data_IF_169496719705
#
_entry.id   IF_169496719705
#
_cell.length_a   1.000
_cell.length_b   1.000
_cell.length_c   1.000
_cell.angle_alpha   90.00
_cell.angle_beta   90.00
_cell.angle_gamma   90.00
#
_symmetry.space_group_name_H-M   'P 1'
#
loop_
_entity.id
_entity.type
_entity.pdbx_description
1 polymer ?
#
# COMPACT_ATOMS: atom_id res chain seq x y z
N UNK A 1 8.85 3.80 4.29
CA UNK A 1 7.24 3.28 4.95
C UNK A 1 6.75 4.21 3.16
N UNK A 2 5.68 3.60 2.84
CA UNK A 2 4.71 4.19 1.79
C UNK A 2 3.58 4.85 3.08
N UNK A 3 3.07 5.50 2.46
CA UNK A 3 1.64 6.42 2.80
C UNK A 3 0.74 6.69 1.91
N UNK A 4 -0.52 6.26 1.82
CA UNK A 4 -1.40 7.12 1.38
C UNK A 4 -2.16 8.14 1.87
N UNK A 5 -2.49 8.82 1.09
CA UNK A 5 -3.49 10.38 1.53
C UNK A 5 -4.24 10.40 0.57
N UNK A 6 -5.89 11.06 0.75
CA UNK A 6 -6.54 10.64 -0.07
C UNK A 6 -7.23 12.15 0.25
N UNK A 7 -7.41 12.99 -1.51
CA UNK A 7 -8.11 14.20 -0.92
C UNK A 7 -9.39 14.08 -0.56
N UNK A 8 -10.03 15.06 0.41
CA UNK A 8 -11.38 15.78 0.52
C UNK A 8 -12.45 15.94 -0.86
N UNK A 9 -12.91 14.75 -0.94
CA UNK A 9 -13.72 15.08 -2.81
C UNK A 9 -15.27 15.15 -2.05
N UNK A 10 -15.80 15.32 -2.73
CA UNK A 10 -17.64 15.58 -2.77
C UNK A 10 -18.27 14.16 -2.53
N UNK A 11 -17.50 13.24 -2.95
CA UNK A 11 -17.64 11.49 -2.83
C UNK A 11 -16.96 10.70 -1.97
N UNK A 12 -15.92 11.21 -1.01
CA UNK A 12 -14.93 10.52 -0.43
C UNK A 12 -15.32 9.65 0.81
N UNK A 13 -16.85 9.72 0.93
CA UNK A 13 -17.17 8.47 2.18
C UNK A 13 -17.41 7.43 0.96
N UNK A 14 -17.43 7.20 -0.80
CA UNK A 14 -17.47 6.15 -1.50
C UNK A 14 -16.65 5.51 -1.08
N UNK A 15 -15.01 6.03 -0.41
CA UNK A 15 -13.42 5.54 -0.92
C UNK A 15 -13.51 4.62 0.28
N UNK A 16 -14.20 4.92 1.92
CA UNK A 16 -14.01 4.52 2.73
C UNK A 16 -14.30 2.95 3.53
N UNK A 17 -15.14 2.64 2.71
CA UNK A 17 -14.94 0.96 2.15
C UNK A 17 -13.98 0.35 1.68
N UNK A 18 -13.65 1.17 0.92
CA UNK A 18 -12.52 0.09 -0.14
C UNK A 18 -11.51 0.30 1.09
N UNK A 19 -10.82 1.49 2.01
CA UNK A 19 -10.09 1.47 2.07
C UNK A 19 -9.89 0.64 3.81
N UNK A 20 -11.02 0.04 4.80
CA UNK A 20 -11.64 -0.47 5.76
C UNK A 20 -11.28 -2.06 4.87
N UNK A 21 -11.60 -2.42 4.06
CA UNK A 21 -11.55 -3.94 3.09
C UNK A 21 -10.31 -4.37 3.42
N UNK A 22 -9.04 -3.25 2.64
CA UNK A 22 -7.41 -3.44 3.23
C UNK A 22 -6.95 -3.33 4.05
N UNK A 23 -7.42 -2.40 4.81
CA UNK A 23 -7.01 -1.99 6.40
C UNK A 23 -7.92 -2.13 7.49
N UNK A 24 -8.53 -3.39 7.98
CA UNK A 24 -9.67 -3.88 8.83
C UNK A 24 -9.14 -3.39 9.87
N UNK A 25 -8.05 -3.00 10.74
CA UNK A 25 -8.28 -2.30 11.89
C UNK A 25 -8.31 -0.98 12.09
N UNK A 26 -8.25 -0.36 10.61
CA UNK A 26 -8.67 1.00 10.45
C UNK A 26 -10.50 0.98 10.72
N UNK A 27 -11.02 1.67 11.67
CA UNK A 27 -12.15 1.75 11.72
C UNK A 27 -12.71 2.93 10.81
N UNK A 28 -14.29 3.07 10.28
CA UNK A 28 -14.99 3.58 9.57
C UNK A 28 -14.74 5.59 10.08
N UNK A 29 -14.69 5.59 11.32
CA UNK A 29 -14.80 7.07 11.53
C UNK A 29 -13.29 7.60 11.52
N UNK A 30 -12.03 6.52 11.89
CA UNK A 30 -10.63 6.69 11.98
C UNK A 30 -10.38 6.86 10.30
N UNK A 31 -11.24 6.41 9.31
CA UNK A 31 -10.60 6.56 8.12
C UNK A 31 -11.48 8.40 7.36
N UNK A 32 -12.40 8.36 7.73
CA UNK A 32 -13.55 9.50 7.70
C UNK A 32 -12.68 11.01 8.07
N UNK A 33 -12.36 10.90 9.69
CA UNK A 33 -11.49 12.28 9.95
C UNK A 33 -10.21 12.07 9.54
N UNK A 34 -9.62 11.11 9.01
CA UNK A 34 -8.12 11.28 8.35
C UNK A 34 -8.29 11.67 6.93
N UNK A 35 -9.31 11.81 6.21
CA UNK A 35 -9.68 11.78 4.72
C UNK A 35 -9.96 13.11 4.74
N UNK A 36 -11.14 13.75 6.34
CA UNK A 36 -11.52 15.01 6.37
C UNK A 36 -10.56 16.29 7.22
N UNK A 37 -9.50 15.60 7.87
CA UNK A 37 -8.38 16.15 8.34
C UNK A 37 -6.92 16.83 7.12
N UNK A 38 -7.27 16.10 6.23
CA UNK A 38 -5.65 15.81 5.20
C UNK A 38 -5.01 14.64 5.63
N UNK A 39 -5.01 14.22 7.06
CA UNK A 39 -4.24 13.35 7.10
C UNK A 39 -3.76 11.99 6.23
N UNK A 40 -2.61 11.11 6.53
CA UNK A 40 -2.47 9.49 6.01
C UNK A 40 -3.37 8.44 6.39
N UNK A 41 -4.24 8.09 5.57
CA UNK A 41 -5.22 7.27 5.75
C UNK A 41 -4.87 5.91 5.82
N UNK A 42 -3.62 5.38 5.25
CA UNK A 42 -3.07 3.75 5.49
C UNK A 42 -1.67 4.28 4.90
N UNK A 43 -0.72 3.17 5.59
CA UNK A 43 0.82 3.24 5.76
C UNK A 43 0.79 1.33 5.55
N UNK A 44 2.11 1.60 4.61
CA UNK A 44 2.28 -0.07 4.40
C UNK A 44 3.85 0.41 3.86
N UNK A 45 4.77 -0.88 4.82
CA UNK A 45 6.28 -0.56 4.61
C UNK A 45 6.58 -1.59 2.94
N UNK A 46 7.46 -0.55 2.58
CA UNK A 46 7.91 -1.41 1.33
C UNK A 46 8.47 -2.88 1.12
N UNK A 47 9.25 -3.22 2.29
CA UNK A 47 9.47 -4.68 2.53
C UNK A 47 8.55 -5.07 3.56
N UNK A 48 7.49 -5.32 3.38
CA UNK A 48 6.29 -5.86 5.40
C UNK A 48 7.40 -6.99 5.22
N UNK A 49 7.04 -6.79 7.03
CA UNK A 49 7.69 -7.77 7.77
C UNK A 49 7.25 -8.84 7.55
N UNK A 50 7.90 -10.27 7.07
CA UNK A 50 7.20 -11.70 6.96
C UNK A 50 6.13 -11.74 8.12
N UNK A 51 4.92 -11.71 7.90
CA UNK A 51 4.39 -12.18 8.91
C UNK A 51 3.71 -13.47 8.14
N UNK A 52 3.68 -14.93 9.31
CA UNK A 52 3.18 -16.08 8.61
C UNK A 52 1.54 -16.27 8.98
N UNK A 53 0.63 -15.36 9.02
CA UNK A 53 -0.43 -15.57 8.98
C UNK A 53 -0.69 -14.58 7.54
N UNK A 54 0.00 -13.65 7.42
CA UNK A 54 -0.27 -13.08 5.65
C UNK A 54 0.36 -14.11 5.06
N UNK A 55 1.35 -14.80 5.01
CA UNK A 55 2.11 -15.79 4.15
C UNK A 55 1.14 -16.90 4.03
N UNK A 56 0.31 -17.47 5.17
CA UNK A 56 -0.69 -18.88 5.43
C UNK A 56 -1.99 -17.98 4.68
N UNK A 57 -1.94 -16.90 3.98
CA UNK A 57 -3.41 -16.24 3.34
C UNK A 57 -3.20 -15.97 1.91
N UNK A 58 -1.67 -16.26 2.01
CA UNK A 58 -0.90 -15.65 0.52
C UNK A 58 -1.37 -14.23 0.13
N UNK A 59 -1.67 -13.36 1.13
CA UNK A 59 -1.65 -11.96 0.87
C UNK A 59 -0.45 -11.02 0.95
N UNK A 60 -0.23 -10.53 0.08
CA UNK A 60 1.07 -9.82 -0.60
C UNK A 60 0.87 -8.20 -0.20
N UNK A 61 1.28 -7.64 0.78
CA UNK A 61 -0.02 -6.09 1.22
C UNK A 61 1.25 -5.02 0.42
N UNK A 62 2.17 -4.91 -0.22
CA UNK A 62 2.20 -4.24 -1.36
C UNK A 62 1.77 -3.94 -2.69
N UNK A 63 1.24 -5.05 -2.88
CA UNK A 63 0.15 -5.71 -3.96
C UNK A 63 -1.42 -4.70 -3.88
N UNK A 64 -1.71 -5.43 -2.07
CA UNK A 64 -2.54 -5.18 -1.53
C UNK A 64 -3.12 -3.14 -1.69
N UNK A 65 -2.00 -2.60 -1.20
CA UNK A 65 -1.84 -1.10 -1.22
C UNK A 65 -1.69 -0.43 -2.89
N UNK A 66 -1.65 -1.00 -3.66
CA UNK A 66 -1.30 -1.03 -4.93
C UNK A 66 -2.65 -0.77 -5.73
N UNK A 67 -3.41 -2.03 -5.45
CA UNK A 67 -4.64 -2.47 -6.09
C UNK A 67 -5.51 -1.05 -5.40
N UNK A 68 -5.76 -0.97 -3.97
CA UNK A 68 -6.36 0.19 -3.40
C UNK A 68 -6.16 1.80 -3.82
N UNK A 69 -5.13 2.22 -4.04
CA UNK A 69 -4.50 3.20 -4.75
C UNK A 69 -5.57 3.31 -5.92
N UNK A 70 -4.99 1.88 -7.01
CA UNK A 70 -6.00 1.84 -8.11
C UNK A 70 -7.80 1.82 -8.24
N UNK A 71 -7.98 1.33 -6.97
CA UNK A 71 -9.52 1.54 -7.05
C UNK A 71 -9.93 2.75 -6.23
N UNK A 72 -9.06 3.61 -5.62
CA UNK A 72 -8.99 4.74 -5.41
C UNK A 72 -9.46 5.80 -6.62
N UNK A 73 -8.15 6.03 -7.25
CA UNK A 73 -8.02 6.44 -8.67
C UNK A 73 -9.36 6.52 -9.68
N UNK A 74 -9.25 5.06 -9.87
CA UNK A 74 -10.48 4.91 -10.91
C UNK A 74 -11.95 5.10 -10.48
N UNK A 75 -11.83 5.40 -9.34
CA UNK A 75 -13.42 6.23 -8.70
C UNK A 75 -13.03 7.36 -8.91
N UNK A 76 -12.21 8.04 -9.32
CA UNK A 76 -11.79 9.70 -8.92
C UNK A 76 -11.48 10.26 -7.86
N UNK A 77 -10.91 9.59 -6.86
CA UNK A 77 -10.34 10.30 -5.72
C UNK A 77 -9.20 10.70 -6.38
N UNK A 78 -8.72 12.05 -5.53
CA UNK A 78 -7.57 12.71 -5.66
C UNK A 78 -6.14 11.58 -4.63
N UNK A 79 -5.56 10.72 -4.93
CA UNK A 79 -4.36 9.57 -4.13
C UNK A 79 -3.42 10.67 -4.18
N UNK A 80 -2.86 10.87 -2.93
CA UNK A 80 -0.95 11.05 -2.99
C UNK A 80 -0.19 10.06 -2.62
N UNK A 81 0.39 9.58 -2.91
CA UNK A 81 1.80 8.72 -2.20
C UNK A 81 2.53 9.17 -1.50
N UNK A 82 3.27 9.02 -0.28
CA UNK A 82 4.27 9.45 0.30
C UNK A 82 5.30 8.41 0.61
N UNK A 83 6.69 8.78 0.35
CA UNK A 83 7.41 7.84 0.98
C UNK A 83 8.30 8.70 2.20
N UNK A 84 8.17 8.16 2.96
CA UNK A 84 8.86 8.82 4.21
C UNK A 84 8.30 9.74 4.76
N UNK A 85 7.72 10.20 4.73
CA UNK A 85 6.48 11.57 4.72
C UNK A 85 6.65 12.69 3.39
N UNK A 86 7.32 12.19 2.60
CA UNK A 86 7.56 13.26 1.39
C UNK A 86 6.83 12.86 0.26
N UNK A 87 5.84 13.76 -0.92
CA UNK A 87 5.32 12.91 -1.69
C UNK A 87 6.22 12.44 -3.09
N UNK A 88 5.64 11.39 -3.59
CA UNK A 88 6.74 10.94 -4.79
C UNK A 88 5.63 10.86 -5.54
N UNK A 89 6.21 10.92 -7.02
CA UNK A 89 5.93 11.00 -8.13
C UNK A 89 5.50 9.12 -8.03
N UNK A 90 3.85 8.92 -9.07
CA UNK A 90 3.74 7.65 -9.47
C UNK A 90 5.07 7.20 -10.01
N UNK A 91 5.69 7.50 -10.86
CA UNK A 91 6.82 7.05 -11.48
C UNK A 91 7.80 6.40 -10.75
N UNK A 92 7.82 7.24 -9.80
CA UNK A 92 9.28 6.87 -9.02
C UNK A 92 8.48 5.65 -7.71
N UNK A 93 7.49 6.26 -7.47
CA UNK A 93 6.35 4.30 -6.66
C UNK A 93 6.83 3.29 -7.58
N UNK A 94 6.20 3.54 -8.82
CA UNK A 94 6.61 2.21 -9.66
C UNK A 94 7.75 1.74 -9.88
N UNK A 95 9.02 2.61 -10.08
CA UNK A 95 10.24 1.99 -10.20
C UNK A 95 10.93 1.36 -8.59
N UNK A 96 10.32 2.01 -7.64
CA UNK A 96 11.11 1.24 -6.11
C UNK A 96 10.55 -0.20 -6.38
N UNK A 97 8.89 -0.15 -6.52
CA UNK A 97 8.20 -1.27 -6.03
C UNK A 97 8.52 -2.32 -7.38
N UNK A 98 9.21 -1.88 -8.61
CA UNK A 98 9.81 -2.97 -9.79
C UNK A 98 11.07 -3.49 -8.98
N UNK A 99 11.91 -2.61 -8.62
CA UNK A 99 13.30 -2.69 -7.58
C UNK A 99 13.46 -3.90 -6.50
N UNK A 100 12.23 -3.59 -5.64
CA UNK A 100 11.87 -4.45 -4.63
C UNK A 100 11.38 -5.68 -4.78
N UNK A 101 10.79 -5.52 -5.81
CA UNK A 101 10.37 -7.49 -6.94
C UNK A 101 11.65 -8.19 -7.66
N UNK A 102 12.38 -7.24 -8.48
CA UNK A 102 13.72 -7.51 -8.36
C UNK A 102 15.07 -8.15 -7.57
N UNK A 103 15.06 -7.22 -6.22
CA UNK A 103 15.43 -8.03 -5.03
C UNK A 103 15.61 -9.16 -4.38
N UNK A 104 13.88 -9.06 -4.41
CA UNK A 104 13.11 -10.16 -3.40
C UNK A 104 13.26 -11.56 -4.64
N UNK A 105 13.42 -11.66 -6.20
CA UNK A 105 13.46 -12.75 -6.74
C UNK A 105 15.40 -12.73 -6.60
N UNK A 106 16.01 -11.87 -6.89
CA UNK A 106 17.29 -12.31 -6.50
C UNK A 106 17.96 -13.12 -5.28
N UNK A 107 17.18 -12.52 -4.24
CA UNK A 107 17.07 -13.33 -2.80
C UNK A 107 17.09 -14.58 -3.26
N UNK A 108 15.58 -15.17 -3.32
CA UNK A 108 14.86 -16.01 -3.51
C UNK A 108 16.11 -17.25 -4.57
N UNK A 109 16.66 -16.60 -5.75
CA UNK A 109 17.46 -17.21 -6.69
C UNK A 109 18.65 -17.87 -5.81
N UNK A 110 19.13 -16.71 -4.85
CA UNK A 110 20.28 -17.30 -4.39
C UNK A 110 20.30 -18.63 -2.71
N UNK A 111 19.25 -17.98 -2.25
CA UNK A 111 18.83 -18.98 -1.65
C UNK A 111 18.60 -20.52 -2.21
N UNK A 112 17.83 -20.89 -3.15
CA UNK A 112 17.72 -21.81 -3.79
C UNK A 112 18.94 -22.59 -4.44
N UNK A 113 19.74 -21.47 -4.84
CA UNK A 113 20.94 -22.07 -4.94
C UNK A 113 22.15 -23.03 -4.02
N UNK A 114 21.81 -22.04 -2.64
CA UNK A 114 22.52 -22.55 -1.50
C UNK A 114 22.30 -23.58 -0.94
N UNK A 115 20.51 -24.06 -0.99
CA UNK A 115 19.54 -24.81 -0.49
C UNK A 115 19.63 -26.37 -1.50
N UNK A 116 20.39 -26.10 -2.55
CA UNK A 116 20.84 -27.20 -3.53
C UNK A 116 22.13 -27.55 -3.48
N UNK A 117 23.10 -27.16 -2.88
CA UNK A 117 24.42 -27.41 -2.38
C UNK A 117 24.41 -28.86 -1.46
#
# INVERSE_FOLDING_TARGET
MYQLKVAKDSNYLKHIPLIRKCFPELSIGEIKRRIESGEVVAEQDPIPRWDPLDDLRGIDRVQMFCDLRTALVGRGAKVTVLEDGKPISETLFQNSLELLKEIERQVEEDMDREAGE
#
